data_IF_938080624552
#
_entry.id   IF_938080624552
#
_cell.length_a   1.000
_cell.length_b   1.000
_cell.length_c   1.000
_cell.angle_alpha   90.00
_cell.angle_beta   90.00
_cell.angle_gamma   90.00
#
_symmetry.space_group_name_H-M   'P 1'
#
loop_
_entity.id
_entity.type
_entity.pdbx_description
1 polymer ?
#
# COMPACT_ATOMS: atom_id res chain seq x y z
N UNK A 1 48.97 -3.30 17.83
CA UNK A 1 48.25 -3.38 16.88
C UNK A 1 47.80 -4.49 17.58
N UNK A 2 46.22 -4.13 17.51
CA UNK A 2 45.34 -5.12 18.16
C UNK A 2 43.84 -3.60 18.76
N UNK A 3 42.97 -4.45 17.87
CA UNK A 3 41.62 -5.71 18.17
C UNK A 3 40.77 -4.81 16.65
N UNK A 4 40.79 -6.48 16.35
CA UNK A 4 39.39 -6.23 15.02
C UNK A 4 38.55 -6.20 15.86
N UNK A 5 37.27 -5.83 15.20
CA UNK A 5 36.06 -6.06 15.40
C UNK A 5 35.14 -6.45 14.50
N UNK A 6 34.64 -7.58 14.09
CA UNK A 6 33.53 -7.93 13.14
C UNK A 6 32.64 -7.11 13.52
N UNK A 7 31.82 -6.51 12.70
CA UNK A 7 30.13 -5.92 12.62
C UNK A 7 29.07 -6.81 12.01
N UNK A 8 28.69 -7.96 12.92
CA UNK A 8 27.37 -8.65 12.61
C UNK A 8 26.50 -7.53 11.57
N UNK A 9 25.72 -7.59 10.25
CA UNK A 9 24.87 -6.59 10.22
C UNK A 9 23.89 -8.05 10.45
N UNK A 10 23.31 -7.95 11.10
CA UNK A 10 21.61 -8.23 11.21
C UNK A 10 20.93 -8.55 10.05
N UNK A 11 20.72 -9.99 9.60
CA UNK A 11 19.37 -10.09 8.73
C UNK A 11 18.29 -9.71 9.46
N UNK A 12 17.63 -8.92 8.93
CA UNK A 12 16.15 -8.50 9.14
C UNK A 12 15.60 -9.44 8.01
N UNK A 13 14.92 -10.78 8.40
CA UNK A 13 14.53 -11.11 6.63
C UNK A 13 13.36 -10.49 6.07
N UNK A 14 13.93 -10.04 4.78
CA UNK A 14 13.03 -9.64 3.68
C UNK A 14 12.06 -10.57 3.28
N UNK A 15 11.00 -10.26 3.58
CA UNK A 15 10.20 -11.10 3.43
C UNK A 15 9.64 -10.39 1.80
N UNK A 16 10.01 -11.34 0.44
CA UNK A 16 9.68 -10.61 -0.95
C UNK A 16 8.15 -11.00 -0.69
N UNK A 17 7.37 -9.61 -1.05
CA UNK A 17 6.00 -9.74 -0.90
C UNK A 17 6.12 -9.47 -3.00
N UNK A 18 5.61 -10.91 -3.11
CA UNK A 18 4.91 -11.29 -4.43
C UNK A 18 4.89 -10.01 -5.20
N UNK A 19 5.65 -9.20 -6.15
CA UNK A 19 5.73 -8.07 -7.04
C UNK A 19 4.37 -8.13 -8.11
N UNK A 20 3.02 -7.68 -7.74
CA UNK A 20 2.12 -8.01 -8.63
C UNK A 20 2.18 -6.81 -9.73
N UNK A 21 2.57 -7.29 -10.74
CA UNK A 21 3.23 -6.52 -11.85
C UNK A 21 1.66 -6.69 -12.51
N UNK A 22 0.85 -4.95 -12.14
CA UNK A 22 -0.01 -3.92 -12.34
C UNK A 22 0.08 -4.23 -14.57
N UNK A 23 0.11 -5.20 -15.13
CA UNK A 23 0.11 -4.82 -16.68
C UNK A 23 -1.71 -4.66 -16.98
N UNK A 24 -1.73 -3.48 -16.91
CA UNK A 24 -2.93 -2.56 -17.17
C UNK A 24 -3.41 -2.94 -18.83
N UNK A 25 -4.76 -2.85 -18.84
CA UNK A 25 -5.02 -3.69 -20.41
C UNK A 25 -4.74 -2.86 -21.25
N UNK A 26 -3.63 -3.94 -22.54
CA UNK A 26 -3.03 -3.03 -23.70
C UNK A 26 -3.80 -1.93 -24.32
N UNK A 27 -2.98 -0.66 -24.13
CA UNK A 27 -3.67 0.73 -25.21
C UNK A 27 -3.32 1.99 -23.76
N UNK A 28 -2.87 2.62 -23.51
CA UNK A 28 -1.84 3.69 -24.52
C UNK A 28 -0.65 4.32 -23.89
N UNK A 29 0.45 3.58 -24.14
CA UNK A 29 2.11 4.50 -24.20
C UNK A 29 1.95 5.31 -24.24
N UNK A 30 0.96 6.48 -23.75
CA UNK A 30 1.40 8.35 -24.15
C UNK A 30 1.91 9.21 -22.82
N UNK A 31 3.20 8.90 -22.26
CA UNK A 31 3.77 9.62 -21.65
C UNK A 31 4.97 10.24 -22.55
N UNK A 32 4.43 11.58 -23.11
CA UNK A 32 5.14 12.16 -23.94
C UNK A 32 6.48 12.60 -23.00
N UNK A 33 7.38 12.51 -23.73
CA UNK A 33 9.11 13.16 -23.55
C UNK A 33 8.81 14.52 -23.19
N UNK A 34 9.53 15.25 -21.91
CA UNK A 34 9.85 16.60 -21.68
C UNK A 34 8.56 17.09 -20.56
N UNK A 35 7.93 16.59 -20.86
CA UNK A 35 6.38 16.62 -19.99
C UNK A 35 6.80 16.04 -17.88
N UNK A 36 6.53 17.07 -17.28
CA UNK A 36 6.22 16.51 -15.99
C UNK A 36 5.04 15.94 -15.69
N UNK A 37 5.25 14.56 -14.74
CA UNK A 37 3.64 13.36 -14.77
C UNK A 37 3.75 13.29 -12.68
N UNK A 38 2.72 13.86 -12.57
CA UNK A 38 2.29 13.40 -11.38
C UNK A 38 1.71 12.34 -10.59
N UNK A 39 2.13 11.17 -10.55
CA UNK A 39 1.50 9.56 -10.41
C UNK A 39 0.97 9.66 -9.13
N UNK A 40 -0.49 9.37 -9.03
CA UNK A 40 -1.13 9.49 -7.51
C UNK A 40 -1.43 7.58 -7.73
N UNK A 41 -1.66 6.89 -6.18
CA UNK A 41 -2.06 5.63 -6.00
C UNK A 41 -3.00 5.40 -4.92
N UNK A 42 -4.12 5.62 -5.50
CA UNK A 42 -4.99 5.39 -4.23
C UNK A 42 -4.96 3.84 -4.20
N UNK A 43 -5.36 3.30 -3.03
CA UNK A 43 -4.89 2.15 -1.66
C UNK A 43 -6.58 1.92 -1.55
N UNK A 44 -7.50 0.95 -1.75
CA UNK A 44 -8.52 0.79 -1.31
C UNK A 44 -8.32 -0.44 -0.50
N UNK A 45 -8.43 -0.60 0.59
CA UNK A 45 -8.03 -1.61 1.98
C UNK A 45 -9.72 -1.44 2.87
N UNK A 46 -9.58 -2.90 3.21
CA UNK A 46 -11.44 -3.21 3.69
C UNK A 46 -10.43 -3.29 5.26
N UNK A 47 -11.60 -2.59 5.96
CA UNK A 47 -11.71 -2.26 7.73
C UNK A 47 -11.64 -3.98 8.38
N UNK A 48 -10.89 -4.83 8.10
CA UNK A 48 -10.89 -6.22 8.65
C UNK A 48 -9.94 -5.73 9.97
N UNK A 49 -10.09 -6.49 10.85
CA UNK A 49 -9.23 -6.74 11.62
C UNK A 49 -7.73 -7.01 11.37
N UNK A 50 -6.88 -7.76 10.85
CA UNK A 50 -6.29 -8.32 10.10
C UNK A 50 -5.51 -6.92 9.97
N UNK A 51 -6.23 -6.32 9.14
CA UNK A 51 -5.63 -5.14 8.35
C UNK A 51 -5.30 -3.90 9.13
N UNK A 52 -5.95 -3.90 10.30
CA UNK A 52 -6.32 -2.92 11.06
C UNK A 52 -4.98 -3.35 12.27
N UNK A 53 -4.68 -4.29 12.68
CA UNK A 53 -3.34 -4.66 13.24
C UNK A 53 -1.85 -4.45 12.41
N UNK A 54 -2.09 -4.11 11.16
CA UNK A 54 -0.55 -4.32 10.29
C UNK A 54 -0.11 -2.99 11.18
N UNK A 55 -1.14 -2.06 11.27
CA UNK A 55 -0.16 -0.56 11.59
C UNK A 55 0.67 0.12 10.45
N UNK A 56 1.54 0.49 10.74
CA UNK A 56 2.30 1.32 9.50
C UNK A 56 3.13 0.06 8.69
N UNK A 57 2.42 0.33 7.08
CA UNK A 57 2.76 -0.43 6.24
C UNK A 57 3.78 0.37 5.03
N UNK A 58 4.43 -0.43 4.33
CA UNK A 58 5.26 0.29 3.09
C UNK A 58 4.82 0.07 2.07
N UNK A 59 4.46 1.40 1.09
CA UNK A 59 4.34 1.27 -0.37
C UNK A 59 4.75 1.39 -1.06
N UNK A 60 5.67 0.57 -2.21
CA UNK A 60 6.69 1.13 -2.80
C UNK A 60 6.50 1.03 -4.46
N UNK A 61 6.14 1.94 -5.30
CA UNK A 61 6.33 2.03 -6.65
C UNK A 61 6.96 2.21 -7.33
N UNK A 62 7.21 1.17 -8.41
CA UNK A 62 8.47 1.22 -9.20
C UNK A 62 8.27 1.25 -10.41
N UNK A 63 8.41 2.57 -11.12
CA UNK A 63 8.44 2.49 -12.99
C UNK A 63 9.38 1.71 -13.79
N UNK A 64 8.73 1.09 -14.11
CA UNK A 64 9.28 0.05 -15.20
C UNK A 64 9.38 0.95 -16.55
N UNK A 65 10.19 0.78 -17.87
CA UNK A 65 10.27 0.99 -19.14
C UNK A 65 10.10 -0.55 -19.89
N UNK A 66 9.57 -0.67 -21.06
CA UNK A 66 9.06 -1.39 -22.10
C UNK A 66 10.31 -2.17 -21.73
N UNK A 67 11.75 -2.27 -21.74
CA UNK A 67 13.05 -3.04 -21.60
C UNK A 67 13.09 -3.61 -20.36
N UNK A 68 12.08 -3.75 -19.37
CA UNK A 68 11.96 -4.02 -17.92
C UNK A 68 13.32 -3.73 -16.99
N UNK A 69 13.75 -2.11 -17.33
CA UNK A 69 14.25 -1.85 -16.53
C UNK A 69 13.59 -0.29 -15.83
N UNK A 70 13.96 -0.42 -14.32
CA UNK A 70 13.86 0.24 -13.45
C UNK A 70 13.90 2.13 -13.69
N UNK A 71 13.05 2.92 -13.83
CA UNK A 71 13.57 4.05 -14.34
C UNK A 71 13.24 5.17 -12.82
N UNK A 72 12.50 4.80 -11.52
CA UNK A 72 12.51 4.90 -11.04
C UNK A 72 11.82 3.96 -9.36
N UNK A 73 11.79 4.47 -8.64
CA UNK A 73 11.00 3.70 -7.11
C UNK A 73 11.02 4.84 -6.30
N UNK A 74 9.84 4.64 -6.13
CA UNK A 74 9.26 5.32 -4.53
C UNK A 74 8.16 5.11 -3.57
N UNK A 75 9.00 4.65 -2.31
CA UNK A 75 7.82 4.40 -1.12
C UNK A 75 7.59 5.72 -0.02
N UNK A 76 6.49 4.86 0.10
CA UNK A 76 5.68 5.50 0.96
C UNK A 76 5.15 4.98 2.43
N UNK A 77 5.03 5.09 3.67
CA UNK A 77 4.39 4.73 4.88
C UNK A 77 3.29 5.22 4.61
N UNK A 78 2.11 4.21 4.56
CA UNK A 78 1.01 4.37 4.94
C UNK A 78 0.21 3.38 6.29
N UNK A 79 -0.89 4.11 7.05
CA UNK A 79 -1.21 3.31 8.07
C UNK A 79 -2.98 3.63 7.50
N UNK A 80 -3.89 2.58 8.09
CA UNK A 80 -4.85 2.40 8.16
C UNK A 80 -5.47 3.59 9.30
N UNK A 81 -6.37 3.97 9.19
CA UNK A 81 -6.74 5.15 10.18
C UNK A 81 -7.51 4.53 11.23
N UNK A 82 -6.94 4.26 12.69
CA UNK A 82 -7.35 3.72 13.84
C UNK A 82 -8.41 4.47 13.82
N UNK A 83 -9.31 3.60 14.05
CA UNK A 83 -10.94 3.74 15.09
C UNK A 83 -10.85 2.92 16.10
N UNK A 84 -11.59 3.27 17.18
CA UNK A 84 -11.72 2.08 18.52
C UNK A 84 -12.88 1.27 18.22
N UNK A 85 -12.75 -0.09 18.95
CA UNK A 85 -13.52 -0.98 18.81
C UNK A 85 -15.32 -0.61 18.97
N UNK A 86 -15.20 -0.11 20.50
CA UNK A 86 -16.50 1.27 20.56
C UNK A 86 -17.57 1.77 19.50
N UNK A 87 -16.09 2.58 18.59
CA UNK A 87 -16.65 3.69 17.54
C UNK A 87 -17.02 2.72 16.26
N UNK A 88 -16.24 1.39 16.17
CA UNK A 88 -16.75 1.26 14.98
C UNK A 88 -18.06 0.12 15.19
N UNK A 89 -18.28 -0.30 16.36
CA UNK A 89 -19.77 -0.91 17.00
C UNK A 89 -20.32 -0.03 17.02
N UNK A 90 -20.80 1.05 17.32
CA UNK A 90 -21.54 2.14 17.29
C UNK A 90 -21.83 2.36 15.48
N UNK A 91 -20.54 3.16 14.94
CA UNK A 91 -20.87 3.17 13.47
C UNK A 91 -21.75 1.51 12.55
N UNK A 92 -21.40 0.71 13.28
CA UNK A 92 -21.91 -0.76 12.16
C UNK A 92 -23.51 -0.74 12.62
N UNK A 93 -23.67 -0.62 14.27
CA UNK A 93 -25.13 -0.45 14.32
C UNK A 93 -25.80 0.98 13.67
N UNK A 94 -25.59 2.16 13.44
CA UNK A 94 -26.20 3.29 13.31
C UNK A 94 -26.00 2.90 11.59
N UNK A 95 -25.10 2.37 10.64
CA UNK A 95 -25.69 1.91 9.70
C UNK A 95 -25.89 -0.09 9.54
N UNK A 96 -26.54 -0.01 10.23
CA UNK A 96 -26.77 -1.87 9.77
C UNK A 96 -27.27 -1.88 8.96
N UNK A 97 -28.67 -1.16 8.78
CA UNK A 97 -29.55 -1.60 7.65
C UNK A 97 -28.64 -1.11 6.66
N UNK A 98 -27.99 -0.23 6.19
CA UNK A 98 -27.80 0.09 4.80
C UNK A 98 -26.37 -0.67 4.66
N UNK A 99 -25.76 -1.43 5.36
CA UNK A 99 -24.92 -2.76 5.26
C UNK A 99 -25.44 -3.77 4.83
N UNK A 100 -26.31 -4.08 5.90
CA UNK A 100 -27.32 -5.72 5.31
C UNK A 100 -28.25 -5.31 3.88
N UNK A 101 -28.76 -4.57 3.49
CA UNK A 101 -28.83 -4.20 1.99
C UNK A 101 -27.84 -4.05 1.26
N UNK A 102 -26.51 -3.93 1.79
CA UNK A 102 -25.20 -3.78 0.67
C UNK A 102 -25.22 -2.68 0.13
N UNK A 103 -25.25 -1.82 0.55
CA UNK A 103 -25.97 -0.11 0.34
C UNK A 103 -24.32 0.46 0.73
N UNK A 104 -23.66 -0.44 1.97
CA UNK A 104 -22.58 0.46 2.35
C UNK A 104 -21.30 -0.64 2.56
N UNK A 105 -20.36 -0.51 2.38
CA UNK A 105 -19.56 -1.10 2.35
C UNK A 105 -18.34 -1.17 3.09
N UNK A 106 -17.64 -1.67 4.20
CA UNK A 106 -16.57 -1.09 5.30
C UNK A 106 -15.32 -1.27 4.82
N UNK A 107 -15.19 0.09 3.44
CA UNK A 107 -13.79 0.52 3.33
C UNK A 107 -12.79 1.15 3.89
N UNK A 108 -11.62 1.48 3.34
CA UNK A 108 -11.08 2.82 3.77
C UNK A 108 -10.08 3.11 2.16
N UNK A 109 -10.02 4.30 1.74
CA UNK A 109 -9.22 4.39 0.62
C UNK A 109 -8.27 5.38 0.81
N UNK A 110 -7.39 5.14 0.69
CA UNK A 110 -6.29 5.98 1.18
C UNK A 110 -5.26 6.61 -0.02
N UNK A 111 -4.55 7.74 0.02
CA UNK A 111 -4.11 8.32 -1.03
C UNK A 111 -2.61 8.60 -0.86
#
# INVERSE_FOLDING_TARGET
>A
MSTEKVDQKEEAGEKEVCGDQIKGPDKEEVLMYGQPYRVTLELELPESPVNQDLGMFLVTISCYTRGGRIISTSSRSVMLHYRSDLLQMLDTLVFSSLLLFGFAEQKQLLE
#
